data_IF_048386036886
#
_entry.id   IF_048386036886
#
_cell.length_a   1.000
_cell.length_b   1.000
_cell.length_c   1.000
_cell.angle_alpha   90.00
_cell.angle_beta   90.00
_cell.angle_gamma   90.00
#
_symmetry.space_group_name_H-M   'P 1'
#
loop_
_entity.id
_entity.type
_entity.pdbx_description
1 polymer ?
#
# COMPACT_ATOMS: atom_id res chain seq x y z
N UNK A 1 21.02 27.94 -33.48
CA UNK A 1 19.71 27.58 -32.85
C UNK A 1 19.18 29.03 -31.83
N UNK A 2 20.68 30.18 -31.12
CA UNK A 2 20.30 31.00 -30.53
C UNK A 2 20.34 30.87 -29.01
N UNK A 3 19.83 29.91 -28.75
CA UNK A 3 19.73 29.49 -26.93
C UNK A 3 20.85 29.42 -26.12
N UNK A 4 21.30 30.25 -25.05
CA UNK A 4 21.97 29.94 -24.24
C UNK A 4 22.73 28.57 -23.85
N UNK A 5 23.88 28.37 -23.79
CA UNK A 5 24.61 26.94 -23.35
C UNK A 5 24.01 26.65 -21.93
N UNK A 6 23.23 26.59 -21.45
CA UNK A 6 22.75 26.22 -20.07
C UNK A 6 21.80 25.09 -20.58
N UNK A 7 21.25 24.60 -18.81
CA UNK A 7 20.19 23.52 -18.78
C UNK A 7 18.93 24.74 -19.46
N UNK A 8 18.69 26.13 -19.14
CA UNK A 8 17.61 26.31 -19.16
C UNK A 8 17.32 26.80 -20.84
N UNK A 9 18.28 27.09 -21.71
CA UNK A 9 19.36 26.92 -22.65
C UNK A 9 18.77 25.44 -23.83
N UNK A 10 18.86 24.79 -22.98
CA UNK A 10 18.34 23.59 -23.52
C UNK A 10 17.22 23.04 -23.22
N UNK A 11 15.85 23.36 -22.23
CA UNK A 11 15.29 23.09 -21.91
C UNK A 11 14.52 24.00 -22.97
N UNK A 12 14.10 25.10 -23.14
CA UNK A 12 13.85 26.21 -24.00
C UNK A 12 13.67 25.49 -25.48
N UNK A 13 14.77 25.18 -25.74
CA UNK A 13 15.21 24.90 -27.51
C UNK A 13 14.02 23.55 -27.66
N UNK A 14 14.62 22.65 -26.57
CA UNK A 14 13.54 21.08 -26.59
C UNK A 14 12.13 21.50 -26.53
N UNK A 15 11.50 22.42 -25.84
CA UNK A 15 9.98 22.76 -26.02
C UNK A 15 9.56 23.94 -27.12
N UNK A 16 10.66 24.59 -27.66
CA UNK A 16 10.07 25.34 -28.87
C UNK A 16 10.20 24.31 -29.92
N UNK A 17 10.77 23.15 -29.82
CA UNK A 17 10.62 21.95 -31.44
C UNK A 17 9.96 21.02 -31.02
N UNK A 18 8.81 21.43 -29.68
CA UNK A 18 8.14 20.18 -29.80
C UNK A 18 8.49 19.20 -29.16
N UNK A 19 9.69 19.02 -28.98
CA UNK A 19 10.21 17.41 -28.26
C UNK A 19 9.62 17.36 -26.74
N UNK A 20 9.61 18.02 -26.00
CA UNK A 20 9.34 18.75 -24.64
C UNK A 20 8.11 19.57 -24.22
N UNK A 21 7.26 19.04 -23.27
CA UNK A 21 5.82 19.78 -23.18
C UNK A 21 6.64 20.98 -22.10
N UNK A 22 5.79 22.42 -21.67
CA UNK A 22 6.34 23.25 -21.14
C UNK A 22 6.26 22.52 -19.60
N UNK A 23 5.65 21.84 -19.44
CA UNK A 23 5.63 20.76 -17.98
C UNK A 23 6.40 19.91 -17.64
N UNK A 24 7.77 19.38 -18.48
CA UNK A 24 8.33 18.86 -18.27
C UNK A 24 9.51 19.59 -17.05
N UNK A 25 9.65 18.35 -16.17
CA UNK A 25 10.52 18.69 -15.12
C UNK A 25 12.06 18.58 -15.64
N UNK A 26 12.74 18.98 -15.94
CA UNK A 26 14.31 18.52 -16.25
C UNK A 26 15.14 18.12 -15.56
N UNK A 27 14.80 18.68 -13.59
CA UNK A 27 15.18 17.92 -12.48
C UNK A 27 14.87 16.46 -11.96
N UNK A 28 13.71 16.38 -12.83
CA UNK A 28 13.73 14.64 -12.86
C UNK A 28 14.29 13.82 -13.83
N UNK A 29 14.59 14.25 -14.83
CA UNK A 29 15.38 13.95 -16.21
C UNK A 29 16.70 13.72 -15.58
N UNK A 30 17.06 15.11 -15.26
CA UNK A 30 18.77 14.88 -14.87
C UNK A 30 18.51 14.05 -13.44
N UNK A 31 18.46 14.03 -12.45
CA UNK A 31 18.35 12.95 -11.79
C UNK A 31 17.98 11.59 -11.99
N UNK A 32 17.30 11.25 -13.09
CA UNK A 32 17.76 9.60 -13.64
C UNK A 32 16.43 8.96 -13.78
N UNK A 33 15.14 9.97 -12.90
CA UNK A 33 14.37 8.99 -12.31
C UNK A 33 13.19 8.72 -13.80
N UNK A 34 13.16 6.83 -13.08
CA UNK A 34 12.48 6.44 -14.66
C UNK A 34 10.47 6.71 -14.29
N UNK A 35 9.89 7.18 -15.54
CA UNK A 35 8.69 7.67 -15.45
C UNK A 35 8.33 6.46 -16.33
N UNK A 36 9.05 5.49 -16.86
CA UNK A 36 7.77 4.58 -17.65
C UNK A 36 8.76 3.30 -17.39
N UNK A 37 8.49 1.69 -17.49
CA UNK A 37 8.62 0.67 -17.50
C UNK A 37 8.98 0.36 -18.97
N UNK A 38 10.17 -0.60 -18.73
CA UNK A 38 10.16 -1.32 -19.94
C UNK A 38 9.47 -2.64 -20.05
N UNK A 39 9.12 -2.70 -21.40
CA UNK A 39 7.38 -3.50 -21.99
C UNK A 39 7.92 -4.78 -21.36
N UNK A 40 9.17 -5.71 -21.09
CA UNK A 40 9.42 -6.87 -20.54
C UNK A 40 8.92 -6.78 -19.04
N UNK A 41 9.10 -5.42 -18.25
CA UNK A 41 8.30 -5.79 -17.37
C UNK A 41 7.24 -5.30 -16.85
N UNK A 42 6.53 -4.82 -17.73
CA UNK A 42 5.16 -4.66 -17.91
C UNK A 42 4.65 -6.02 -17.85
N UNK A 43 5.53 -6.71 -19.21
CA UNK A 43 4.56 -7.62 -19.49
C UNK A 43 5.05 -8.98 -18.54
N UNK A 44 5.77 -8.78 -17.55
CA UNK A 44 6.05 -10.08 -16.07
C UNK A 44 5.16 -9.54 -15.47
N UNK A 45 4.65 -8.03 -14.80
CA UNK A 45 3.92 -7.87 -13.61
C UNK A 45 2.65 -7.81 -14.03
N UNK A 46 2.02 -8.31 -15.37
CA UNK A 46 1.09 -8.74 -15.47
C UNK A 46 0.84 -9.84 -15.53
N UNK A 47 1.49 -10.45 -16.34
CA UNK A 47 1.61 -12.21 -15.72
C UNK A 47 1.51 -12.53 -14.16
N UNK A 48 2.69 -11.35 -13.14
CA UNK A 48 2.72 -11.81 -12.15
C UNK A 48 0.53 -11.53 -11.36
N UNK A 49 0.68 -10.55 -11.67
CA UNK A 49 -0.59 -9.29 -11.54
C UNK A 49 -2.16 -10.20 -12.02
N UNK A 50 -1.95 -11.14 -12.81
CA UNK A 50 -2.84 -11.92 -13.61
C UNK A 50 -3.60 -12.47 -12.82
N UNK A 51 -5.22 -13.15 -12.50
CA UNK A 51 -6.09 -13.68 -11.36
C UNK A 51 -5.76 -15.02 -11.95
N UNK A 52 -5.69 -15.87 -12.93
CA UNK A 52 -5.18 -17.41 -13.12
C UNK A 52 -4.09 -17.18 -12.81
N UNK A 53 -3.01 -16.98 -12.84
CA UNK A 53 -1.61 -16.77 -12.81
C UNK A 53 -1.33 -16.25 -11.09
N UNK A 54 -2.09 -16.01 -10.42
CA UNK A 54 -2.42 -15.75 -8.72
C UNK A 54 -2.12 -16.91 -8.29
N UNK A 55 -1.14 -17.20 -8.09
CA UNK A 55 -0.61 -18.76 -7.22
C UNK A 55 -1.16 -18.48 -5.87
N UNK A 56 -2.13 -19.78 -6.24
CA UNK A 56 -2.93 -19.72 -4.98
C UNK A 56 -1.86 -19.88 -3.51
N UNK A 57 -2.23 -18.80 -3.17
CA UNK A 57 -1.27 -18.24 -1.66
C UNK A 57 -0.66 -19.40 -1.31
N UNK A 58 0.54 -19.88 -1.49
CA UNK A 58 0.96 -21.40 -1.22
C UNK A 58 1.88 -21.44 0.32
N UNK A 59 1.15 -20.52 0.89
CA UNK A 59 0.83 -20.21 2.73
C UNK A 59 -0.76 -19.76 2.94
N UNK A 60 -1.62 -19.32 1.94
CA UNK A 60 -2.91 -19.20 2.40
C UNK A 60 -2.96 -19.59 3.77
N UNK A 61 -3.11 -21.32 3.88
CA UNK A 61 -3.27 -21.93 5.08
C UNK A 61 -2.32 -21.38 6.42
N UNK A 62 -1.35 -21.29 6.51
CA UNK A 62 -0.01 -20.31 7.29
C UNK A 62 -0.64 -19.00 7.67
N UNK A 63 -1.56 -18.43 6.68
CA UNK A 63 -2.08 -17.42 7.34
C UNK A 63 -3.11 -17.24 8.37
N UNK A 64 -2.80 -15.93 9.43
CA UNK A 64 -4.46 -16.18 9.83
C UNK A 64 -5.14 -15.34 9.49
N UNK A 65 -6.41 -15.88 9.68
CA UNK A 65 -8.01 -15.16 8.83
C UNK A 65 -7.99 -14.01 10.25
N UNK A 66 -8.09 -13.23 9.87
CA UNK A 66 -8.71 -12.08 10.20
C UNK A 66 -9.35 -10.73 9.04
N UNK A 67 -10.44 -11.87 8.51
CA UNK A 67 -11.72 -11.41 7.74
C UNK A 67 -12.66 -10.59 8.49
N UNK A 68 -12.85 -10.90 9.44
CA UNK A 68 -14.12 -10.28 10.23
C UNK A 68 -13.42 -9.19 11.36
N UNK A 69 -12.03 -8.83 11.00
CA UNK A 69 -11.45 -7.29 11.33
C UNK A 69 -12.36 -6.44 10.41
N UNK A 70 -12.90 -4.95 11.11
CA UNK A 70 -13.43 -3.90 10.22
C UNK A 70 -12.50 -2.98 10.23
N UNK A 71 -11.37 -3.44 9.48
CA UNK A 71 -10.41 -2.62 9.17
C UNK A 71 -10.11 -0.96 8.41
N UNK A 72 -9.83 -0.29 8.64
CA UNK A 72 -10.08 1.12 8.12
C UNK A 72 -8.87 1.78 7.46
N UNK A 73 -8.34 1.71 6.07
CA UNK A 73 -7.49 2.51 5.52
C UNK A 73 -7.84 4.35 5.31
N UNK A 74 -6.53 4.80 5.88
CA UNK A 74 -7.18 6.60 6.27
C UNK A 74 -5.92 7.21 5.13
N UNK A 75 -6.51 7.68 4.51
CA UNK A 75 -5.54 8.06 3.08
C UNK A 75 -6.37 9.31 2.68
N UNK A 76 -5.28 10.06 1.78
CA UNK A 76 -5.45 11.39 0.46
C UNK A 76 -7.15 10.74 -0.14
N UNK A 77 -8.21 11.27 -0.48
CA UNK A 77 -8.85 10.82 -1.77
C UNK A 77 -8.40 10.50 -2.96
N UNK A 78 -7.56 10.66 -3.13
CA UNK A 78 -7.07 10.17 -5.08
C UNK A 78 -5.86 9.16 -4.29
N UNK A 79 -5.63 8.38 -3.19
CA UNK A 79 -4.68 7.48 -2.88
C UNK A 79 -5.31 6.07 -3.85
N UNK A 80 -4.24 5.64 -4.64
CA UNK A 80 -4.69 4.25 -5.28
C UNK A 80 -4.27 3.51 -4.87
N UNK A 81 -2.83 3.26 -4.28
CA UNK A 81 -1.64 2.40 -3.78
C UNK A 81 -2.06 2.40 -1.99
N UNK A 82 -2.99 1.41 -1.62
CA UNK A 82 -3.54 1.44 -0.52
C UNK A 82 -2.30 0.24 0.57
N UNK A 83 -1.52 0.92 0.77
CA UNK A 83 -0.51 0.00 1.77
C UNK A 83 -0.98 -0.79 2.94
N UNK A 84 -1.64 0.36 3.79
CA UNK A 84 -2.13 0.02 5.29
C UNK A 84 -3.38 0.03 5.36
N UNK A 85 -3.87 -0.62 6.42
CA UNK A 85 -4.91 -0.42 7.02
C UNK A 85 -4.94 -0.79 8.58
N UNK A 86 -5.91 0.41 9.75
CA UNK A 86 -6.08 -0.40 11.01
C UNK A 86 -7.03 -0.89 11.29
N UNK A 87 -7.07 -1.84 12.51
CA UNK A 87 -8.48 -2.03 13.52
C UNK A 87 -7.90 -1.96 15.24
N UNK A 88 -8.86 -1.57 15.72
CA UNK A 88 -8.71 -1.67 17.04
C UNK A 88 -9.74 -1.54 18.19
N UNK A 89 -9.61 -2.20 19.52
CA UNK A 89 -10.44 -2.44 20.23
C UNK A 89 -10.03 -2.65 21.87
N UNK A 90 -10.45 -2.83 22.55
CA UNK A 90 -10.14 -2.61 23.79
C UNK A 90 -9.60 -4.22 23.94
N UNK A 91 -8.53 -4.29 25.07
CA UNK A 91 -7.80 -5.67 25.06
C UNK A 91 -8.90 -6.26 25.74
N UNK A 92 -9.17 -8.06 25.48
CA UNK A 92 -10.86 -8.15 25.69
C UNK A 92 -10.20 -9.18 27.22
N UNK A 93 -9.23 -8.91 27.74
CA UNK A 93 -8.80 -9.81 29.02
C UNK A 93 -7.79 -8.42 29.92
N UNK A 94 -7.77 -7.38 29.61
CA UNK A 94 -7.05 -6.29 30.31
C UNK A 94 -7.63 -5.12 30.17
N UNK A 95 -7.71 -4.93 31.43
CA UNK A 95 -8.96 -3.05 31.86
C UNK A 95 -7.99 -2.35 31.48
N UNK A 96 -8.30 -1.12 30.48
CA UNK A 96 -7.65 0.21 29.94
C UNK A 96 -6.34 -0.49 28.90
N UNK A 97 -6.23 -1.16 28.58
CA UNK A 97 -5.39 -1.73 27.57
C UNK A 97 -6.27 -1.80 25.83
N UNK A 98 -5.70 -1.34 25.00
CA UNK A 98 -6.13 -1.45 23.52
C UNK A 98 -5.19 -2.48 22.94
N UNK A 99 -5.98 -2.93 22.19
CA UNK A 99 -5.02 -4.02 21.14
C UNK A 99 -5.31 -3.40 19.41
N UNK A 100 -4.46 -2.96 18.58
CA UNK A 100 -3.92 -2.88 17.67
C UNK A 100 -3.53 -3.57 16.66
N UNK A 101 -4.67 -3.41 15.57
CA UNK A 101 -4.08 -4.27 14.29
C UNK A 101 -3.45 -3.68 13.36
N UNK A 102 -2.75 -3.51 12.95
CA UNK A 102 -1.55 -2.80 11.52
C UNK A 102 -1.34 -3.68 10.10
N UNK A 103 -2.07 -3.71 9.59
CA UNK A 103 -2.51 -4.64 8.30
C UNK A 103 -1.53 -4.18 6.67
N UNK A 104 -0.52 -4.42 6.78
CA UNK A 104 0.30 -3.89 5.40
C UNK A 104 0.16 -5.28 4.33
N UNK A 105 0.32 -4.47 3.44
CA UNK A 105 -0.05 -4.49 1.87
C UNK A 105 1.51 -5.61 2.00
N UNK A 106 1.16 -6.83 0.81
CA UNK A 106 2.03 -7.78 1.03
C UNK A 106 2.55 -8.30 -0.29
N UNK A 107 3.49 -7.06 -1.06
CA UNK A 107 3.95 -6.93 -2.71
C UNK A 107 4.56 -8.49 -2.79
N UNK A 108 5.55 -8.80 -1.53
CA UNK A 108 6.69 -9.43 -1.76
C UNK A 108 5.61 -11.19 -1.86
N UNK A 109 4.41 -11.51 -1.67
CA UNK A 109 3.87 -12.42 -2.28
C UNK A 109 3.86 -12.68 -3.94
N UNK A 110 3.90 -11.49 -4.51
CA UNK A 110 3.28 -11.01 -5.68
C UNK A 110 4.76 -11.15 -6.88
N UNK A 111 5.92 -11.14 -5.88
CA UNK A 111 7.21 -10.64 -6.79
C UNK A 111 8.43 -11.58 -6.17
N UNK A 112 8.81 -12.65 -6.91
CA UNK A 112 9.61 -13.21 -6.40
C UNK A 112 11.20 -12.68 -6.22
N UNK A 113 11.78 -12.84 -5.49
CA UNK A 113 13.15 -12.55 -5.67
C UNK A 113 13.82 -12.70 -6.64
N UNK A 114 14.85 -12.09 -7.01
CA UNK A 114 15.42 -12.34 -8.55
C UNK A 114 14.56 -11.94 -9.81
N UNK A 115 13.41 -11.65 -9.44
CA UNK A 115 12.72 -11.51 -10.80
C UNK A 115 12.87 -9.91 -11.44
N UNK A 116 12.44 -9.99 -12.43
CA UNK A 116 12.83 -8.69 -13.26
C UNK A 116 11.81 -7.41 -13.08
N UNK A 117 10.67 -7.92 -12.44
CA UNK A 117 10.08 -6.97 -11.64
C UNK A 117 10.65 -6.46 -10.26
N UNK A 118 11.04 -7.57 -9.55
CA UNK A 118 12.16 -6.96 -8.39
C UNK A 118 13.38 -6.35 -8.68
N UNK A 119 14.47 -6.36 -9.97
CA UNK A 119 15.33 -5.97 -9.86
C UNK A 119 15.00 -4.35 -10.68
N UNK A 120 13.64 -4.10 -11.22
CA UNK A 120 13.25 -2.54 -11.49
C UNK A 120 13.17 -2.12 -10.20
N UNK A 121 11.85 -2.71 -9.24
CA UNK A 121 11.65 -2.16 -8.29
C UNK A 121 12.81 -1.55 -7.40
N UNK A 122 14.27 -2.47 -7.19
CA UNK A 122 15.27 -2.09 -6.50
C UNK A 122 15.92 -1.14 -7.06
N UNK A 123 16.12 -1.06 -8.93
CA UNK A 123 16.60 0.55 -9.19
C UNK A 123 15.73 1.60 -9.25
N UNK A 124 14.39 1.75 -8.72
CA UNK A 124 13.75 2.67 -8.84
C UNK A 124 13.94 3.10 -7.15
N UNK A 125 14.02 2.02 -6.07
CA UNK A 125 13.94 2.20 -5.09
C UNK A 125 12.78 2.53 -4.38
N UNK A 126 12.01 3.45 -4.85
CA UNK A 126 10.67 4.52 -4.03
C UNK A 126 9.80 5.23 -5.31
N UNK A 127 8.58 5.22 -5.09
CA UNK A 127 7.90 5.68 -5.75
C UNK A 127 8.20 7.40 -5.76
N UNK A 128 8.15 8.23 -6.63
CA UNK A 128 8.50 9.71 -6.90
C UNK A 128 6.95 10.57 -6.93
N UNK A 129 6.33 10.99 -5.95
CA UNK A 129 5.03 11.98 -6.37
C UNK A 129 5.46 13.35 -6.40
N UNK A 130 4.95 13.62 -7.61
CA UNK A 130 5.36 14.73 -8.19
C UNK A 130 4.01 15.57 -8.91
N UNK A 131 4.21 16.86 -8.68
CA UNK A 131 2.62 17.38 -8.89
C UNK A 131 2.29 16.97 -10.84
N UNK A 132 2.80 16.91 -11.32
CA UNK A 132 2.67 16.21 -12.65
C UNK A 132 1.99 14.96 -12.54
N UNK A 133 2.25 14.31 -11.97
CA UNK A 133 2.12 12.80 -11.71
C UNK A 133 2.84 11.52 -10.69
N UNK A 134 3.21 10.90 -10.82
CA UNK A 134 3.73 9.69 -10.05
C UNK A 134 4.73 8.78 -11.05
N UNK A 135 5.84 8.89 -10.40
CA UNK A 135 6.75 7.62 -10.82
C UNK A 135 6.84 6.28 -10.01
N UNK A 136 5.91 5.64 -9.98
CA UNK A 136 5.99 4.22 -9.56
C UNK A 136 7.11 3.65 -9.36
N UNK A 137 7.04 2.99 -8.19
CA UNK A 137 7.86 2.06 -7.89
C UNK A 137 7.67 0.72 -8.87
N UNK A 138 6.36 0.40 -8.52
CA UNK A 138 5.63 -0.53 -9.42
C UNK A 138 4.90 -0.60 -10.28
N UNK A 139 5.12 -1.55 -11.61
CA UNK A 139 3.91 -1.41 -12.46
C UNK A 139 2.62 -1.29 -11.85
N UNK A 140 1.78 -0.44 -12.11
CA UNK A 140 0.45 -0.39 -11.91
C UNK A 140 -0.61 -1.70 -11.78
N UNK A 141 -0.58 -2.50 -12.44
CA UNK A 141 -1.17 -3.72 -12.35
C UNK A 141 -0.36 -4.08 -11.19
N UNK A 142 0.73 -4.03 -10.52
CA UNK A 142 0.91 -4.65 -9.02
C UNK A 142 0.65 -3.21 -8.23
N UNK A 143 0.99 -2.52 -8.16
CA UNK A 143 0.96 -1.38 -7.47
C UNK A 143 -0.34 -0.73 -7.00
N UNK A 144 -1.37 -1.06 -7.87
CA UNK A 144 -2.46 -0.23 -7.88
C UNK A 144 -3.90 -1.37 -7.70
N UNK A 145 -3.25 -2.37 -7.65
CA UNK A 145 -4.65 -3.80 -7.89
C UNK A 145 -3.96 -4.96 -6.95
N UNK A 146 -2.81 -5.94 -7.52
CA UNK A 146 -2.27 -7.16 -7.08
C UNK A 146 -2.28 -6.70 -5.29
N UNK A 147 -1.36 -5.70 -5.56
CA UNK A 147 -0.48 -5.36 -3.93
C UNK A 147 -1.63 -4.27 -2.92
N UNK A 148 -2.46 -3.74 -3.70
CA UNK A 148 -3.06 -3.30 -2.54
C UNK A 148 -4.14 -3.82 -2.07
N UNK A 149 -3.94 -2.88 -0.70
CA UNK A 149 -5.36 -3.72 -0.18
C UNK A 149 -6.80 -3.18 -0.18
N UNK A 150 -7.06 -2.37 -1.10
CA UNK A 150 -8.20 -2.33 -1.61
C UNK A 150 -8.22 -1.42 -3.00
N UNK A 151 -9.08 -2.25 -4.44
CA UNK A 151 -8.85 -1.75 -5.71
C UNK A 151 -10.03 -1.00 -5.86
N UNK A 152 -9.78 -0.06 -7.15
CA UNK A 152 -11.51 0.85 -7.81
C UNK A 152 -12.18 -0.62 -8.35
N UNK A 153 -11.67 -1.57 -8.58
CA UNK A 153 -12.44 -3.03 -8.73
C UNK A 153 -13.68 -3.15 -7.79
N UNK A 154 -14.85 -3.20 -7.09
CA UNK A 154 -15.70 -3.08 -6.26
C UNK A 154 -15.56 -4.84 -6.10
N UNK A 155 -16.09 -5.48 -7.47
CA UNK A 155 -16.01 -7.14 -7.63
C UNK A 155 -14.59 -7.80 -6.90
N UNK A 156 -13.28 -6.99 -7.09
CA UNK A 156 -11.74 -7.76 -6.14
C UNK A 156 -11.88 -7.55 -4.76
N UNK A 157 -12.81 -6.25 -4.49
CA UNK A 157 -13.32 -6.10 -2.89
C UNK A 157 -13.72 -6.89 -2.55
N UNK A 158 -14.45 -8.08 -2.84
CA UNK A 158 -15.10 -9.01 -2.27
C UNK A 158 -14.68 -9.95 -1.82
N UNK A 159 -13.24 -10.04 -2.02
CA UNK A 159 -12.32 -11.22 -1.58
C UNK A 159 -11.18 -11.08 -0.91
N UNK A 160 -10.96 -11.93 0.61
CA UNK A 160 -9.88 -11.88 1.05
C UNK A 160 -8.43 -11.25 0.67
N UNK A 161 -7.85 -10.68 1.18
CA UNK A 161 -6.04 -10.30 0.61
C UNK A 161 -5.35 -10.46 1.43
N UNK A 162 -4.13 -11.07 0.68
CA UNK A 162 -3.26 -11.23 1.90
C UNK A 162 -2.15 -9.95 2.76
N UNK A 163 -2.08 -9.87 3.82
CA UNK A 163 -1.71 -8.93 4.26
C UNK A 163 -0.22 -9.42 5.36
N UNK A 164 0.17 -8.43 5.70
CA UNK A 164 1.50 -8.65 6.74
C UNK A 164 0.53 -7.91 7.97
N UNK A 165 0.61 -8.68 9.11
CA UNK A 165 -0.16 -7.80 10.03
C UNK A 165 0.84 -7.72 11.40
N UNK A 166 0.76 -6.47 11.68
CA UNK A 166 1.10 -6.42 13.38
C UNK A 166 0.09 -6.06 14.04
N UNK A 167 0.16 -7.35 15.08
CA UNK A 167 -1.00 -7.12 16.40
C UNK A 167 0.62 -6.16 17.57
N UNK A 168 -0.29 -5.47 18.11
CA UNK A 168 0.45 -4.77 18.86
C UNK A 168 -0.74 -4.54 20.60
N UNK A 169 -0.37 -4.72 21.41
CA UNK A 169 -1.20 -4.53 22.72
C UNK A 169 -0.65 -3.25 23.09
N UNK A 170 -1.39 -2.26 23.34
CA UNK A 170 -0.67 -0.84 24.31
C UNK A 170 -1.90 -0.52 25.18
N UNK A 171 -0.66 -0.48 26.45
CA UNK A 171 -1.05 -0.14 27.77
C UNK A 171 -1.92 0.94 28.16
N UNK A 172 -2.39 1.70 29.39
CA UNK A 172 -2.92 2.52 29.51
C UNK A 172 -2.21 3.55 29.28
N UNK A 173 -0.70 3.59 30.25
CA UNK A 173 0.15 4.70 30.20
C UNK A 173 0.70 4.99 28.22
N UNK A 174 0.55 3.96 27.55
CA UNK A 174 0.47 3.73 25.84
C UNK A 174 1.85 3.51 25.69
N UNK A 175 2.22 2.71 26.89
CA UNK A 175 3.45 1.78 26.42
C UNK A 175 3.33 0.69 25.73
N UNK A 176 4.15 0.18 25.01
CA UNK A 176 3.83 -1.16 24.29
C UNK A 176 4.04 -2.65 25.57
N UNK A 177 3.16 -3.15 25.59
CA UNK A 177 3.23 -4.33 26.27
C UNK A 177 3.63 -5.97 25.18
N UNK A 178 2.98 -5.94 24.46
CA UNK A 178 3.10 -7.07 23.51
C UNK A 178 3.09 -6.90 22.08
N UNK A 179 4.05 -7.62 21.18
CA UNK A 179 3.36 -7.67 20.12
C UNK A 179 3.51 -8.64 18.93
N UNK A 180 3.16 -8.93 18.13
CA UNK A 180 3.36 -10.16 16.90
C UNK A 180 2.89 -9.40 15.58
N UNK A 181 4.05 -10.31 14.68
CA UNK A 181 4.00 -10.27 13.36
C UNK A 181 3.25 -11.65 12.64
N UNK A 182 2.55 -11.34 11.91
CA UNK A 182 2.30 -12.72 10.99
C UNK A 182 1.37 -12.12 9.78
N UNK A 183 1.67 -13.20 8.80
CA UNK A 183 1.16 -13.14 7.55
C UNK A 183 -0.20 -13.55 7.96
N UNK A 184 -1.31 -12.74 7.20
CA UNK A 184 -3.12 -12.78 7.40
C UNK A 184 -3.56 -12.43 6.49
N UNK A 185 -4.80 -12.70 6.19
CA UNK A 185 -5.87 -12.54 5.14
C UNK A 185 -7.33 -11.76 5.98
N UNK A 186 -7.13 -10.08 5.34
CA UNK A 186 -8.10 -9.69 5.73
C UNK A 186 -9.23 -9.65 4.31
N UNK A 187 -10.29 -8.89 4.80
CA UNK A 187 -10.79 -8.09 3.68
C UNK A 187 -10.89 -6.72 3.53
N UNK A 188 -10.87 -6.70 2.35
CA UNK A 188 -11.31 -5.51 1.76
C UNK A 188 -11.17 -4.17 2.74
N UNK A 189 -10.04 -2.99 3.42
CA UNK A 189 -10.58 -1.73 4.46
C UNK A 189 -11.15 -1.13 3.96
N UNK A 190 -12.76 -0.50 4.89
CA UNK A 190 -13.51 0.37 4.15
C UNK A 190 -12.45 1.91 4.58
N UNK A 191 -12.35 2.43 3.04
CA UNK A 191 -11.67 3.53 3.07
C UNK A 191 -11.81 4.86 3.34
N UNK A 192 -11.15 5.66 4.58
CA UNK A 192 -11.61 6.90 5.07
C UNK A 192 -10.33 8.18 4.42
N UNK A 193 -10.41 9.22 4.25
CA UNK A 193 -9.84 10.28 4.24
C UNK A 193 -9.51 10.81 5.75
N UNK A 194 -8.77 11.47 5.92
CA UNK A 194 -8.00 12.42 7.17
C UNK A 194 -9.09 13.29 7.68
N UNK A 195 -9.73 13.87 6.98
CA UNK A 195 -10.63 14.91 6.72
C UNK A 195 -12.07 14.14 7.60
N UNK A 196 -12.34 12.94 6.74
CA UNK A 196 -13.49 12.46 7.81
C UNK A 196 -13.72 12.01 9.12
N UNK A 197 -12.11 11.29 9.05
CA UNK A 197 -11.18 10.97 10.86
C UNK A 197 -11.31 12.39 11.62
N UNK A 198 -11.18 12.99 10.94
CA UNK A 198 -11.05 14.56 11.84
C UNK A 198 -12.12 14.53 12.56
N UNK A 199 -13.41 14.53 11.43
CA UNK A 199 -14.60 15.39 11.96
C UNK A 199 -15.24 14.16 12.53
N UNK A 200 -14.94 13.23 12.48
CA UNK A 200 -15.34 12.03 13.44
C UNK A 200 -14.89 12.07 15.22
N UNK A 201 -13.50 12.77 15.15
CA UNK A 201 -12.97 12.70 16.06
C UNK A 201 -13.62 13.54 16.85
N UNK A 202 -13.90 15.04 16.13
CA UNK A 202 -14.53 16.50 16.75
C UNK A 202 -15.53 16.13 17.23
N UNK A 203 -16.68 15.25 16.77
CA UNK A 203 -18.49 15.18 16.83
C UNK A 203 -18.81 14.47 17.99
N UNK A 204 -17.78 13.50 18.33
CA UNK A 204 -18.27 12.52 19.56
C UNK A 204 -19.74 11.62 19.04
N UNK A 205 -20.41 12.32 18.28
CA UNK A 205 -21.79 11.67 17.45
C UNK A 205 -22.12 10.50 16.66
N UNK A 206 -21.14 9.83 16.03
CA UNK A 206 -21.22 8.53 15.23
C UNK A 206 -20.26 7.81 16.58
N UNK A 207 -21.23 6.78 17.14
CA UNK A 207 -20.68 5.53 17.63
C UNK A 207 -20.82 4.67 15.85
N UNK A 208 -19.69 4.33 15.67
CA UNK A 208 -19.68 3.13 14.74
C UNK A 208 -20.16 2.06 15.39
N UNK A 209 -21.38 0.96 15.37
CA UNK A 209 -21.73 -0.08 15.86
C UNK A 209 -20.89 -1.28 15.65
N UNK A 210 -20.11 -1.54 16.38
CA UNK A 210 -19.46 -2.91 16.41
C UNK A 210 -20.10 -3.99 16.98
N UNK A 211 -20.35 -5.04 16.70
CA UNK A 211 -21.10 -6.27 17.43
C UNK A 211 -20.04 -6.86 17.97
N UNK A 212 -19.00 -7.13 17.05
CA UNK A 212 -18.06 -8.00 17.93
C UNK A 212 -16.13 -8.07 18.48
N UNK A 213 -16.31 -8.57 19.13
CA UNK A 213 -14.47 -8.07 19.44
C UNK A 213 -14.25 -9.08 19.02
N UNK A 214 -12.42 -9.47 18.43
CA UNK A 214 -11.88 -10.13 18.56
C UNK A 214 -11.20 -10.98 19.64
N UNK A 215 -11.97 -12.38 19.55
CA UNK A 215 -11.17 -13.04 21.14
C UNK A 215 -10.57 -14.36 20.40
N UNK A 216 -10.39 -14.37 19.68
CA UNK A 216 -9.39 -15.32 19.10
C UNK A 216 -8.25 -15.06 19.21
N UNK A 217 -7.45 -16.73 19.98
CA UNK A 217 -6.07 -16.39 20.19
C UNK A 217 -5.00 -15.77 19.40
N UNK A 218 -4.26 -15.48 19.54
CA UNK A 218 -3.67 -14.41 18.07
C UNK A 218 -1.65 -15.49 18.29
N UNK A 219 -2.07 -16.47 18.89
CA UNK A 219 -0.77 -17.36 19.54
C UNK A 219 0.40 -17.55 18.31
N UNK A 220 1.59 -17.03 18.55
CA UNK A 220 2.50 -16.87 17.58
C UNK A 220 3.00 -18.27 16.33
N UNK A 221 3.03 -17.75 15.12
CA UNK A 221 4.05 -18.33 13.86
C UNK A 221 5.50 -18.06 14.16
N UNK A 222 5.81 -18.97 14.30
CA UNK A 222 7.54 -19.14 14.08
C UNK A 222 8.59 -18.43 15.57
N UNK A 223 8.84 -18.94 16.11
CA UNK A 223 9.83 -18.87 17.03
C UNK A 223 10.69 -20.21 16.48
N UNK A 224 11.39 -20.38 15.36
CA UNK A 224 11.87 -21.34 14.85
C UNK A 224 13.11 -20.35 13.88
#
# INVERSE_FOLDING_TARGET
>A
AGYPRTQYGAHKLLEDCGFWSRHEVPAVVGAGVQVVFDEHVEHDAATLACPTNRVDDEHAEHRKDLTKLRSIAIDDPWTEEVDDAVYAEPHPSKEGWIRIFVHIADPTRFIPLGSEVEKEAAQRSTSCYMPTGTATMLPSVLAKAACSLHERDVEANAKPRAAMTVRVDIKPDGSIGSYAVVGSQIMAPRRATYDEVEAFSTTQAARWEHEETFTEPFDRLGSD
#
